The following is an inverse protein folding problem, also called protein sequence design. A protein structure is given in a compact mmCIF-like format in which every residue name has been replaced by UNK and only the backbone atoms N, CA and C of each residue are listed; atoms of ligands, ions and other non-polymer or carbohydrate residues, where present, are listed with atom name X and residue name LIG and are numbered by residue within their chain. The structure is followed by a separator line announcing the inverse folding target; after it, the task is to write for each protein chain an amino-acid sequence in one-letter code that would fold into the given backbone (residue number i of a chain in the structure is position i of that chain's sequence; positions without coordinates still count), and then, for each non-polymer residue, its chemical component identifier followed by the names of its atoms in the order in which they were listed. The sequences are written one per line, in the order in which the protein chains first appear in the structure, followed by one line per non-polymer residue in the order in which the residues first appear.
data_IF_959053771306
#
_entry.id   IF_959053771306
#
_cell.length_a   1.000
_cell.length_b   1.000
_cell.length_c   1.000
_cell.angle_alpha   90.00
_cell.angle_beta   90.00
_cell.angle_gamma   90.00
#
_symmetry.space_group_name_H-M   'P 1'
#
loop_
_entity.id
_entity.type
_entity.pdbx_description
1 polymer ?
#
# COMPACT_ATOMS: atom_id res chain seq x y z
N UNK A 1 -31.14 -9.00 -11.23
CA UNK A 1 -29.79 -9.92 -10.53
C UNK A 1 -29.84 -9.73 -9.03
N UNK A 2 -29.10 -10.83 -8.60
CA UNK A 2 -29.27 -11.46 -7.36
C UNK A 2 -28.32 -10.78 -6.64
N UNK A 3 -28.49 -9.92 -5.10
CA UNK A 3 -27.09 -9.59 -4.46
C UNK A 3 -26.97 -10.88 -3.62
N UNK A 4 -25.23 -11.10 -3.71
CA UNK A 4 -25.04 -12.52 -2.79
C UNK A 4 -23.81 -11.76 -1.52
N UNK A 5 -23.84 -12.07 -0.36
CA UNK A 5 -22.94 -11.62 0.87
C UNK A 5 -21.67 -12.44 0.84
N UNK A 6 -20.85 -12.28 1.27
CA UNK A 6 -19.43 -13.07 1.13
C UNK A 6 -19.61 -14.39 1.80
N UNK A 7 -20.44 -14.23 2.50
CA UNK A 7 -20.83 -15.82 3.71
C UNK A 7 -21.55 -16.39 2.85
N UNK A 8 -22.45 -15.97 2.02
CA UNK A 8 -23.36 -16.95 1.13
C UNK A 8 -22.14 -17.35 -0.12
N UNK A 9 -21.18 -16.33 -0.50
CA UNK A 9 -20.15 -17.27 -1.78
C UNK A 9 -19.94 -17.89 -0.63
N UNK A 10 -18.93 -17.82 0.14
CA UNK A 10 -18.71 -18.75 0.53
C UNK A 10 -18.99 -20.31 0.89
N UNK A 11 -19.98 -20.28 1.52
CA UNK A 11 -21.12 -21.29 1.74
C UNK A 11 -21.43 -21.71 0.55
N UNK A 12 -21.79 -20.66 -0.97
CA UNK A 12 -21.72 -21.53 -2.29
C UNK A 12 -20.59 -22.40 -2.95
N UNK A 13 -19.79 -21.78 -2.87
CA UNK A 13 -18.15 -22.04 -3.46
C UNK A 13 -17.98 -23.40 -2.42
N UNK A 14 -18.30 -23.64 -1.39
CA UNK A 14 -17.74 -25.23 -0.14
C UNK A 14 -18.53 -26.15 -0.39
N UNK A 15 -19.73 -25.50 -1.33
CA UNK A 15 -20.90 -26.30 -1.72
C UNK A 15 -20.86 -26.92 -3.14
N UNK A 16 -19.78 -26.13 -3.76
CA UNK A 16 -19.55 -26.50 -5.55
C UNK A 16 -20.78 -25.64 -6.32
N UNK A 17 -21.16 -24.74 -5.90
CA UNK A 17 -22.68 -24.37 -6.36
C UNK A 17 -22.07 -23.00 -7.09
N UNK A 18 -21.09 -22.77 -7.33
CA UNK A 18 -20.40 -21.69 -8.57
C UNK A 18 -19.85 -22.50 -9.60
N UNK A 19 -20.20 -21.70 -10.40
CA UNK A 19 -20.47 -22.17 -12.17
C UNK A 19 -19.32 -21.28 -12.59
N UNK A 20 -19.18 -20.13 -12.17
CA UNK A 20 -18.07 -19.37 -12.49
C UNK A 20 -18.01 -18.06 -12.36
N UNK A 21 -16.85 -17.10 -12.39
CA UNK A 21 -16.88 -15.56 -11.63
C UNK A 21 -16.05 -14.84 -12.86
N UNK A 22 -17.14 -13.81 -13.12
CA UNK A 22 -16.23 -12.82 -13.82
C UNK A 22 -16.11 -11.39 -12.98
N UNK A 23 -14.88 -10.75 -12.93
CA UNK A 23 -14.42 -9.39 -12.69
C UNK A 23 -15.12 -8.16 -13.35
N UNK A 24 -16.26 -7.79 -13.66
CA UNK A 24 -16.67 -7.03 -14.86
C UNK A 24 -16.43 -5.73 -13.87
N UNK A 25 -16.16 -4.61 -15.47
CA UNK A 25 -15.08 -3.77 -15.35
C UNK A 25 -16.51 -2.27 -15.33
N UNK A 26 -16.61 -1.09 -14.20
CA UNK A 26 -17.63 -0.53 -14.57
C UNK A 26 -17.35 0.58 -13.81
N UNK A 27 -16.57 1.58 -14.97
CA UNK A 27 -16.07 2.89 -14.27
C UNK A 27 -14.69 2.58 -14.29
N UNK A 28 -14.24 3.72 -13.15
CA UNK A 28 -12.86 3.29 -12.39
C UNK A 28 -13.22 2.05 -11.66
N UNK A 29 -13.71 0.97 -11.40
CA UNK A 29 -13.82 -0.27 -10.69
C UNK A 29 -14.53 -1.52 -11.18
N UNK A 30 -14.23 -2.47 -10.52
CA UNK A 30 -14.40 -3.43 -10.82
C UNK A 30 -15.44 -4.20 -9.91
N UNK A 31 -16.59 -4.91 -10.62
CA UNK A 31 -17.41 -6.04 -9.45
C UNK A 31 -17.17 -7.20 -10.01
N UNK A 32 -18.01 -7.80 -8.74
CA UNK A 32 -17.47 -9.78 -9.24
C UNK A 32 -18.79 -9.78 -9.35
N UNK A 33 -19.36 -10.62 -10.53
CA UNK A 33 -20.43 -11.27 -11.23
C UNK A 33 -19.82 -12.90 -11.11
N UNK A 34 -21.01 -13.36 -10.29
CA UNK A 34 -21.44 -15.28 -9.68
C UNK A 34 -22.12 -16.04 -10.37
N UNK A 35 -21.68 -16.52 -11.57
CA UNK A 35 -22.39 -17.37 -11.90
C UNK A 35 -22.51 -18.27 -11.29
N UNK A 36 -23.43 -18.82 -10.84
CA UNK A 36 -24.17 -20.41 -10.14
C UNK A 36 -24.50 -21.61 -10.77
N UNK A 37 -24.38 -22.80 -10.52
CA UNK A 37 -24.79 -23.89 -11.18
C UNK A 37 -26.32 -23.91 -10.98
N UNK A 38 -27.09 -23.67 -10.68
CA UNK A 38 -28.62 -23.21 -10.29
C UNK A 38 -28.82 -22.44 -11.36
N UNK A 39 -28.00 -21.88 -12.68
CA UNK A 39 -28.36 -21.28 -13.45
C UNK A 39 -29.13 -19.45 -12.62
N UNK A 40 -28.55 -19.11 -11.64
CA UNK A 40 -28.86 -17.71 -11.71
C UNK A 40 -27.84 -17.22 -10.88
N UNK A 41 -27.42 -16.10 -11.69
CA UNK A 41 -26.54 -14.77 -12.12
C UNK A 41 -26.65 -14.06 -10.49
N UNK A 42 -25.64 -13.82 -9.87
CA UNK A 42 -25.58 -12.73 -8.30
C UNK A 42 -24.41 -12.16 -8.60
N UNK A 43 -24.65 -10.74 -8.13
CA UNK A 43 -23.49 -9.92 -7.72
C UNK A 43 -23.28 -9.58 -6.31
N UNK A 44 -21.56 -9.96 -6.00
CA UNK A 44 -21.02 -9.92 -4.86
C UNK A 44 -21.24 -8.47 -3.88
N UNK A 45 -22.65 -8.48 -2.73
CA UNK A 45 -22.47 -7.37 -1.89
C UNK A 45 -21.36 -7.06 -0.99
N UNK A 46 -21.62 -5.73 -1.02
CA UNK A 46 -21.15 -4.76 0.33
C UNK A 46 -21.68 -6.01 2.00
N UNK A 47 -20.70 -6.12 3.09
CA UNK A 47 -21.73 -5.92 4.07
C UNK A 47 -22.47 -5.07 4.49
N UNK A 48 -23.80 -5.86 4.97
CA UNK A 48 -24.72 -5.70 5.52
C UNK A 48 -25.40 -4.43 4.38
N UNK A 49 -25.10 -4.96 2.84
CA UNK A 49 -26.02 -3.51 2.17
C UNK A 49 -26.08 -4.57 1.09
N UNK A 50 -27.25 -4.19 -0.05
CA UNK A 50 -27.38 -4.83 -1.38
C UNK A 50 -26.55 -4.59 -2.40
N UNK A 51 -26.08 -3.37 -1.78
CA UNK A 51 -25.01 -2.70 -3.21
C UNK A 51 -24.02 -3.83 -3.68
N UNK A 52 -23.88 -3.43 -4.71
CA UNK A 52 -22.49 -4.11 -5.68
C UNK A 52 -21.18 -3.92 -4.68
N UNK A 53 -20.51 -4.82 -4.36
CA UNK A 53 -18.74 -4.57 -3.67
C UNK A 53 -18.17 -3.97 -4.69
N UNK A 54 -17.83 -2.87 -5.04
CA UNK A 54 -16.60 -2.45 -5.71
C UNK A 54 -15.19 -2.28 -5.64
N UNK A 55 -14.27 -2.92 -6.35
CA UNK A 55 -12.92 -3.48 -6.11
C UNK A 55 -12.05 -2.34 -6.82
N UNK A 56 -11.39 -0.89 -6.73
CA UNK A 56 -10.52 0.04 -7.49
C UNK A 56 -9.31 -0.94 -8.07
N UNK A 57 -9.45 -2.33 -7.91
CA UNK A 57 -8.08 -3.05 -8.06
C UNK A 57 -8.50 -4.44 -8.68
N UNK A 58 -8.15 -5.20 -9.71
CA UNK A 58 -8.83 -6.55 -10.33
C UNK A 58 -8.19 -7.89 -8.85
N UNK A 59 -6.72 -7.39 -8.87
CA UNK A 59 -5.70 -8.21 -8.29
C UNK A 59 -6.48 -8.27 -6.04
N UNK A 60 -7.12 -7.49 -5.32
CA UNK A 60 -7.82 -7.44 -4.49
C UNK A 60 -9.37 -8.15 -4.56
N UNK A 61 -9.65 -8.10 -6.25
CA UNK A 61 -10.97 -9.10 -5.85
C UNK A 61 -9.96 -10.00 -6.27
N UNK A 62 -9.14 -10.91 -6.79
CA UNK A 62 -8.61 -11.48 -7.17
C UNK A 62 -8.02 -12.72 -5.45
N UNK A 63 -7.96 -11.94 -4.34
CA UNK A 63 -7.13 -11.98 -3.16
C UNK A 63 -8.38 -12.94 -2.55
N UNK A 64 -9.49 -11.85 -2.37
CA UNK A 64 -10.67 -12.22 -2.19
C UNK A 64 -11.28 -13.28 -2.48
N UNK A 65 -11.45 -13.95 -3.67
CA UNK A 65 -11.89 -14.89 -4.60
C UNK A 65 -11.02 -16.32 -4.07
N UNK A 66 -9.28 -15.82 -3.79
CA UNK A 66 -8.83 -17.09 -3.56
C UNK A 66 -8.92 -17.45 -2.01
N UNK A 67 -9.51 -16.74 -1.28
CA UNK A 67 -9.88 -16.99 0.26
C UNK A 67 -11.07 -17.46 0.28
N UNK A 68 -11.81 -17.60 -0.59
CA UNK A 68 -13.02 -18.13 -0.71
C UNK A 68 -13.05 -19.33 -1.48
N UNK A 69 -11.54 -19.65 -1.84
CA UNK A 69 -11.71 -21.23 -2.55
C UNK A 69 -11.59 -21.18 -3.86
N UNK A 70 -11.73 -20.12 -4.58
CA UNK A 70 -12.37 -19.89 -5.86
C UNK A 70 -10.57 -19.37 -6.69
N UNK A 71 -10.19 -20.10 -7.60
CA UNK A 71 -8.79 -19.83 -8.13
C UNK A 71 -8.68 -19.12 -9.14
N UNK A 72 -10.28 -19.70 -10.19
CA UNK A 72 -10.02 -18.98 -11.57
C UNK A 72 -11.05 -17.96 -11.91
N UNK A 73 -10.96 -16.86 -12.56
CA UNK A 73 -11.91 -16.04 -12.62
C UNK A 73 -12.03 -15.54 -14.08
N UNK A 74 -12.82 -15.19 -14.89
CA UNK A 74 -12.80 -14.22 -15.95
C UNK A 74 -12.58 -12.43 -15.55
N UNK A 75 -11.82 -11.81 -16.69
CA UNK A 75 -11.84 -10.30 -16.25
C UNK A 75 -12.60 -9.86 -17.44
N UNK A 76 -13.68 -9.31 -17.58
CA UNK A 76 -14.25 -8.39 -18.38
C UNK A 76 -13.99 -6.83 -18.04
N UNK A 77 -12.99 -6.12 -19.23
CA UNK A 77 -12.50 -4.64 -18.52
C UNK A 77 -13.70 -3.59 -19.83
N UNK A 78 -14.48 -4.33 -20.31
CA UNK A 78 -14.77 -3.56 -21.80
C UNK A 78 -15.91 -2.59 -21.12
N UNK A 79 -16.50 -2.48 -20.01
CA UNK A 79 -16.71 -0.97 -19.31
C UNK A 79 -15.89 0.20 -18.23
N UNK A 80 -14.62 -0.72 -18.72
CA UNK A 80 -13.73 -0.22 -17.36
C UNK A 80 -12.84 1.31 -17.78
N UNK A 81 -12.73 1.88 -17.03
CA UNK A 81 -12.11 3.18 -17.63
C UNK A 81 -11.10 4.07 -16.17
N UNK A 82 -10.10 3.67 -16.93
CA UNK A 82 -8.80 3.47 -15.72
C UNK A 82 -8.96 5.46 -15.07
N UNK A 83 -9.20 6.16 -16.08
CA UNK A 83 -9.32 7.66 -14.97
C UNK A 83 -10.45 8.10 -14.82
N UNK A 84 -11.55 7.44 -14.54
CA UNK A 84 -12.66 7.31 -13.70
C UNK A 84 -11.80 7.06 -12.32
N UNK A 85 -12.25 8.12 -11.25
CA UNK A 85 -11.68 8.11 -10.50
C UNK A 85 -13.35 6.99 -9.32
N UNK A 86 -12.85 5.71 -9.12
CA UNK A 86 -13.61 5.62 -8.04
C UNK A 86 -13.93 6.15 -7.02
N UNK A 87 -15.33 6.24 -6.87
CA UNK A 87 -15.33 7.09 -5.47
C UNK A 87 -15.32 6.57 -3.91
N UNK A 88 -15.34 5.50 -3.66
CA UNK A 88 -15.22 3.85 -2.88
C UNK A 88 -13.45 4.39 -2.36
N UNK A 89 -12.43 4.74 -3.25
CA UNK A 89 -10.88 4.74 -3.64
C UNK A 89 -10.63 6.41 -2.45
N UNK A 90 -11.82 7.05 -2.72
CA UNK A 90 -11.92 8.37 -2.14
C UNK A 90 -11.36 8.34 -0.23
N UNK A 91 -12.00 7.60 0.51
CA UNK A 91 -11.80 7.46 1.73
C UNK A 91 -10.49 7.33 2.28
N UNK A 92 -10.01 5.61 1.43
CA UNK A 92 -8.53 5.48 1.92
C UNK A 92 -7.48 6.15 1.37
N UNK A 93 -7.66 6.86 0.51
CA UNK A 93 -6.81 7.88 -0.17
C UNK A 93 -6.26 9.44 0.57
N UNK A 94 -7.85 9.84 1.28
CA UNK A 94 -7.75 10.53 1.97
C UNK A 94 -7.02 10.22 3.26
N UNK A 95 -7.01 9.11 4.19
CA UNK A 95 -6.44 8.76 4.91
C UNK A 95 -4.96 9.10 4.89
N UNK A 96 -4.32 8.12 3.54
CA UNK A 96 -3.27 7.98 3.48
C UNK A 96 -2.12 9.57 3.12
N UNK A 97 -3.19 10.11 2.41
CA UNK A 97 -2.87 11.52 2.33
C UNK A 97 -2.85 12.16 3.57
N UNK A 98 -3.55 12.39 4.52
CA UNK A 98 -3.85 12.35 5.76
C UNK A 98 -2.65 12.24 6.17
N UNK A 99 -2.00 10.90 6.65
CA UNK A 99 -1.09 10.23 7.69
C UNK A 99 0.11 10.99 7.02
N UNK A 100 0.44 10.92 5.55
CA UNK A 100 1.90 11.50 5.07
C UNK A 100 1.81 13.04 5.57
N UNK A 101 0.41 14.10 5.14
CA UNK A 101 0.73 15.10 5.56
C UNK A 101 1.11 15.43 7.42
N UNK A 102 0.95 14.37 7.92
CA UNK A 102 1.09 14.68 9.46
C UNK A 102 2.48 13.67 9.85
N UNK A 103 3.10 13.43 8.95
CA UNK A 103 3.99 12.86 9.23
C UNK A 103 5.17 13.94 8.45
N UNK A 104 4.93 15.09 7.64
CA UNK A 104 5.68 15.93 6.61
C UNK A 104 5.51 16.76 7.53
N UNK A 105 4.36 17.39 8.20
CA UNK A 105 4.33 18.68 9.43
C UNK A 105 4.80 17.91 11.04
N UNK A 106 5.27 16.85 11.29
CA UNK A 106 6.37 16.29 12.51
C UNK A 106 7.79 16.52 11.63
N UNK A 107 7.65 16.18 10.99
CA UNK A 107 9.16 16.35 9.86
C UNK A 107 9.91 18.02 9.90
N UNK A 108 9.00 18.67 9.55
CA UNK A 108 9.32 20.13 9.13
C UNK A 108 9.56 20.86 10.89
N UNK A 109 8.39 20.68 11.83
CA UNK A 109 8.32 20.82 13.11
C UNK A 109 9.87 20.27 13.76
N UNK A 110 10.30 19.05 13.71
CA UNK A 110 11.31 18.95 14.09
C UNK A 110 12.87 19.36 13.60
N UNK A 111 12.55 19.78 12.34
CA UNK A 111 13.65 20.20 11.50
C UNK A 111 13.78 21.75 11.85
N UNK A 112 12.71 22.62 11.72
CA UNK A 112 12.41 23.71 12.28
C UNK A 112 13.10 23.80 13.72
N UNK A 113 12.97 22.86 14.61
CA UNK A 113 13.75 23.02 15.57
C UNK A 113 15.23 22.76 15.90
N UNK A 114 15.52 22.15 15.09
CA UNK A 114 17.01 22.21 14.85
C UNK A 114 17.99 22.87 13.91
N UNK A 115 16.83 23.92 13.11
CA UNK A 115 17.55 25.32 12.75
C UNK A 115 17.48 25.80 13.61
N UNK A 116 16.58 26.07 14.67
CA UNK A 116 16.41 27.32 15.03
C UNK A 116 17.83 26.70 16.40
N UNK A 117 17.92 25.64 16.77
CA UNK A 117 19.04 25.78 17.96
C UNK A 117 20.20 26.03 17.26
N UNK A 118 20.12 25.37 15.74
CA UNK A 118 21.88 25.56 15.22
C UNK A 118 21.69 27.52 15.41
N UNK A 119 20.91 28.34 14.99
CA UNK A 119 20.76 29.26 14.56
C UNK A 119 20.99 30.36 16.20
N UNK A 120 20.82 29.75 17.82
CA UNK A 120 21.15 29.86 18.99
C UNK A 120 22.05 29.57 19.65
N UNK A 121 23.04 28.75 18.92
CA UNK A 121 24.22 28.72 19.26
C UNK A 121 25.25 29.50 19.23
N UNK A 122 25.80 29.53 20.22
CA UNK A 122 26.82 30.85 20.24
C UNK A 122 28.55 30.57 19.81
N UNK A 123 28.38 29.35 19.44
CA UNK A 123 29.37 28.96 18.95
C UNK A 123 29.83 29.68 17.37
N UNK A 124 31.40 29.85 17.37
CA UNK A 124 31.01 30.53 16.00
C UNK A 124 31.00 29.41 14.63
N UNK A 125 30.49 29.69 13.58
CA UNK A 125 29.95 29.09 12.55
C UNK A 125 32.08 28.33 11.90
N UNK A 126 31.97 27.34 12.01
CA UNK A 126 33.22 26.51 11.53
C UNK A 126 33.50 26.30 10.21
N UNK A 127 34.60 26.79 9.11
CA UNK A 127 34.44 27.24 7.34
C UNK A 127 34.75 25.85 6.85
N UNK A 128 34.22 25.80 6.43
CA UNK A 128 33.97 24.49 5.29
C UNK A 128 35.06 23.75 5.37
N UNK A 129 36.04 24.46 4.89
CA UNK A 129 37.11 23.85 4.92
C UNK A 129 38.31 22.92 5.97
N UNK A 130 38.36 23.48 7.08
CA UNK A 130 38.05 23.76 8.21
C UNK A 130 37.93 22.15 8.77
N UNK A 131 36.44 22.31 8.28
CA UNK A 131 35.43 21.21 8.85
C UNK A 131 35.45 20.10 7.95
N UNK A 132 36.22 20.29 6.80
CA UNK A 132 36.16 18.82 5.59
C UNK A 132 37.61 18.34 6.54
N UNK A 133 38.81 19.10 6.98
CA UNK A 133 40.12 18.63 6.82
C UNK A 133 39.55 17.90 7.91
N UNK A 134 39.02 18.20 9.30
CA UNK A 134 38.96 17.33 10.59
C UNK A 134 38.22 15.90 10.32
N UNK A 135 37.22 16.12 9.72
CA UNK A 135 36.54 14.92 9.21
C UNK A 135 37.08 13.84 7.93
N UNK A 136 38.20 14.13 7.28
CA UNK A 136 39.16 13.41 6.60
C UNK A 136 40.59 12.87 7.97
N UNK A 137 40.68 13.80 8.69
CA UNK A 137 41.72 13.08 9.30
C UNK A 137 40.96 12.14 10.67
N UNK A 138 39.74 12.20 11.13
CA UNK A 138 39.26 11.36 11.90
C UNK A 138 38.53 9.83 11.02
N UNK A 139 38.26 9.83 9.55
CA UNK A 139 38.35 8.72 8.71
C UNK A 139 39.45 8.26 8.90
N UNK A 140 41.12 9.19 8.74
CA UNK A 140 41.93 8.32 8.40
C UNK A 140 42.63 7.89 9.89
N UNK A 141 42.07 8.24 10.76
CA UNK A 141 42.54 7.64 12.46
C UNK A 141 41.79 6.58 12.89
N UNK A 142 40.18 5.94 12.00
CA UNK A 142 39.30 4.94 12.19
C UNK A 142 40.59 4.07 11.09
N UNK A 143 40.86 4.26 10.08
CA UNK A 143 41.01 3.20 9.10
C UNK A 143 42.85 3.13 9.52
N UNK A 144 43.63 3.91 10.03
CA UNK A 144 44.45 3.57 10.97
C UNK A 144 44.42 2.42 11.94
N UNK A 145 43.48 2.68 13.22
CA UNK A 145 42.40 1.79 14.26
C UNK A 145 42.57 0.52 13.37
N UNK A 146 41.35 0.53 12.43
CA UNK A 146 40.78 -1.06 11.75
C UNK A 146 42.25 -1.87 11.63
N UNK A 147 43.74 -0.79 10.47
CA UNK A 147 44.77 -1.83 9.87
C UNK A 147 45.21 -2.16 10.90
N UNK A 148 45.19 -1.44 12.36
CA UNK A 148 46.10 -2.26 13.54
C UNK A 148 45.81 -3.33 14.45
N UNK A 149 44.15 -3.17 13.88
CA UNK A 149 43.32 -4.17 14.61
C UNK A 149 43.40 -5.59 14.22
N UNK A 150 43.38 -5.46 12.45
CA UNK A 150 43.33 -6.52 11.55
C UNK A 150 45.00 -7.28 11.74
N UNK A 151 45.90 -6.61 11.63
CA UNK A 151 47.13 -6.75 12.28
C UNK A 151 47.62 -7.42 13.52
N UNK A 152 46.73 -7.18 14.57
CA UNK A 152 46.87 -8.00 15.90
C UNK A 152 46.11 -9.62 15.92
N UNK A 153 45.15 -9.67 14.58
CA UNK A 153 44.31 -10.71 14.80
C UNK A 153 44.57 -11.73 13.88
N UNK A 154 45.61 -11.30 13.12
CA UNK A 154 46.42 -12.25 12.33
C UNK A 154 47.78 -12.55 12.78
N UNK A 155 48.26 -12.34 13.54
CA UNK A 155 49.35 -13.02 14.36
C UNK A 155 48.98 -13.95 15.13
#
# INVERSE_FOLDING_TARGET
MHSMTLEQLRATAAAGGVAGVTLKGQGGAFMLRIATRSGQDAVLAKARSTEPRRFGNPASAMILLREVGIAVAQLDATDWNPDEKDMSRSRSSQAEAMRTAHQAAAHNRWLAGEIQESLDDPRPSVPHDEAMAAMDAEIDAIELQRASFARRKGA
#
